data_IF_240138548587
#
_entry.id   IF_240138548587
#
_cell.length_a   1.000
_cell.length_b   1.000
_cell.length_c   1.000
_cell.angle_alpha   90.00
_cell.angle_beta   90.00
_cell.angle_gamma   90.00
#
_symmetry.space_group_name_H-M   'P 1'
#
loop_
_entity.id
_entity.type
_entity.pdbx_description
1 polymer ?
#
# COMPACT_ATOMS: atom_id res chain seq x y z
N UNK A 1 28.70 -24.72 22.41
CA UNK A 1 28.15 -25.16 21.30
C UNK A 1 27.35 -26.33 21.43
N UNK A 2 25.82 -25.87 21.19
CA UNK A 2 24.81 -26.72 21.41
C UNK A 2 23.32 -25.91 20.16
N UNK A 3 23.33 -26.62 19.67
CA UNK A 3 22.71 -26.67 18.19
C UNK A 3 21.23 -25.43 18.58
N UNK A 4 21.24 -24.46 17.45
CA UNK A 4 19.68 -23.70 17.57
C UNK A 4 19.18 -23.86 16.08
N UNK A 5 19.27 -25.07 15.78
CA UNK A 5 18.21 -25.78 14.41
C UNK A 5 17.26 -26.19 14.55
N UNK A 6 16.02 -25.75 15.80
CA UNK A 6 14.78 -26.31 15.86
C UNK A 6 13.77 -25.17 15.74
N UNK A 7 13.46 -24.07 15.26
CA UNK A 7 12.36 -23.33 15.69
C UNK A 7 11.88 -23.18 13.98
N UNK A 8 12.25 -23.31 13.44
CA UNK A 8 10.60 -23.26 12.09
C UNK A 8 10.72 -24.38 11.40
N UNK A 9 9.60 -25.43 12.17
CA UNK A 9 8.79 -26.22 11.81
C UNK A 9 7.06 -25.90 12.08
N UNK A 10 6.21 -25.54 11.53
CA UNK A 10 4.65 -25.65 11.45
C UNK A 10 4.21 -24.41 12.24
N UNK A 11 3.74 -23.48 11.01
CA UNK A 11 1.97 -23.25 11.05
C UNK A 11 1.70 -22.82 10.05
N UNK A 12 1.28 -23.51 8.93
CA UNK A 12 0.53 -22.56 8.05
C UNK A 12 -1.17 -22.54 8.40
N UNK A 13 -1.18 -21.52 8.46
CA UNK A 13 -2.63 -20.38 8.84
C UNK A 13 -2.91 -20.82 7.27
N UNK A 14 -4.49 -21.03 7.90
CA UNK A 14 -5.44 -20.19 6.43
C UNK A 14 -5.18 -19.40 5.86
N UNK A 15 -4.36 -18.55 6.15
CA UNK A 15 -4.32 -17.21 5.47
C UNK A 15 -2.67 -17.76 4.26
N UNK A 16 -2.45 -18.89 4.74
CA UNK A 16 -0.81 -19.28 3.60
C UNK A 16 -1.86 -19.74 2.31
N UNK A 17 -2.96 -20.30 2.12
CA UNK A 17 -3.60 -20.86 1.01
C UNK A 17 -4.01 -19.86 0.01
N UNK A 18 -4.18 -18.61 0.19
CA UNK A 18 -4.21 -17.95 -0.73
C UNK A 18 -3.27 -16.57 -1.03
N UNK A 19 -2.72 -16.76 -0.69
CA UNK A 19 -0.56 -16.26 -0.83
C UNK A 19 0.19 -17.41 -1.97
N UNK A 20 -0.05 -18.92 -1.70
CA UNK A 20 0.37 -19.56 -2.51
C UNK A 20 -0.30 -19.46 -4.62
N UNK A 21 -1.17 -19.08 -4.30
CA UNK A 21 -2.10 -18.87 -6.10
C UNK A 21 -1.25 -17.35 -7.21
N UNK A 22 -0.25 -17.28 -6.71
CA UNK A 22 0.24 -15.56 -7.18
C UNK A 22 1.96 -16.28 -7.37
N UNK A 23 2.43 -17.46 -7.62
CA UNK A 23 4.03 -17.36 -7.83
C UNK A 23 4.31 -18.90 -8.68
N UNK A 24 4.11 -18.65 -10.05
CA UNK A 24 4.58 -19.66 -11.08
C UNK A 24 5.61 -18.85 -11.78
N UNK A 25 7.13 -18.09 -11.47
CA UNK A 25 8.34 -17.61 -11.61
C UNK A 25 9.08 -19.10 -12.49
N UNK A 26 9.10 -19.38 -13.52
CA UNK A 26 10.34 -20.82 -14.25
C UNK A 26 11.29 -20.63 -13.90
N UNK A 27 12.31 -21.51 -12.98
CA UNK A 27 13.22 -21.51 -12.66
C UNK A 27 13.60 -22.61 -13.78
N UNK A 28 15.12 -21.97 -14.31
CA UNK A 28 15.83 -22.66 -15.56
C UNK A 28 17.05 -23.56 -14.97
N UNK A 29 16.81 -24.88 -14.12
CA UNK A 29 17.83 -25.27 -13.85
C UNK A 29 18.87 -26.05 -15.49
N UNK A 30 19.91 -25.53 -15.43
CA UNK A 30 21.29 -25.95 -16.07
C UNK A 30 21.51 -27.44 -15.21
N UNK A 31 21.37 -28.63 -16.10
CA UNK A 31 22.13 -29.68 -15.45
C UNK A 31 22.71 -30.31 -16.98
N UNK A 32 23.71 -31.12 -17.04
CA UNK A 32 24.40 -31.90 -17.95
C UNK A 32 23.66 -32.86 -18.95
N UNK A 33 23.54 -33.10 -19.87
CA UNK A 33 23.54 -33.90 -21.37
C UNK A 33 23.55 -35.51 -20.83
N UNK A 34 23.12 -36.11 -21.38
CA UNK A 34 23.04 -37.77 -21.60
C UNK A 34 22.04 -38.18 -22.52
N UNK A 35 22.50 -39.04 -23.60
CA UNK A 35 21.04 -38.61 -24.50
C UNK A 35 19.80 -39.79 -24.41
N UNK A 36 18.72 -39.64 -25.17
CA UNK A 36 17.90 -40.69 -24.99
C UNK A 36 16.26 -40.38 -25.46
N UNK A 37 16.27 -40.66 -26.53
CA UNK A 37 15.16 -40.21 -27.92
C UNK A 37 13.83 -40.99 -26.60
N UNK A 38 13.37 -40.07 -26.10
CA UNK A 38 11.48 -40.42 -26.17
C UNK A 38 10.85 -39.06 -26.09
N UNK A 39 10.00 -38.55 -27.03
CA UNK A 39 9.21 -37.73 -27.20
C UNK A 39 7.87 -37.98 -26.43
N UNK A 40 7.62 -37.40 -25.14
CA UNK A 40 7.00 -37.41 -24.46
C UNK A 40 5.96 -35.91 -24.04
N UNK A 41 4.88 -35.53 -25.28
CA UNK A 41 4.33 -34.58 -25.25
C UNK A 41 4.05 -33.69 -23.18
N UNK A 42 4.60 -33.35 -23.28
CA UNK A 42 4.19 -32.73 -21.91
C UNK A 42 3.17 -31.69 -22.12
N UNK A 43 1.55 -32.45 -21.79
CA UNK A 43 0.56 -31.19 -21.75
C UNK A 43 1.01 -30.62 -20.59
N UNK A 44 0.66 -29.09 -21.05
CA UNK A 44 0.93 -27.87 -19.87
C UNK A 44 -0.41 -28.16 -19.45
N UNK A 45 -0.73 -28.66 -18.43
CA UNK A 45 -1.61 -27.92 -17.27
C UNK A 45 -1.72 -26.68 -16.86
N UNK A 46 -2.39 -25.95 -17.78
CA UNK A 46 -2.25 -24.57 -17.20
C UNK A 46 -3.24 -24.65 -15.93
N UNK A 47 -2.30 -23.85 -15.08
CA UNK A 47 -3.08 -24.16 -13.37
C UNK A 47 -3.83 -23.12 -14.11
N UNK A 48 -5.49 -23.17 -12.98
CA UNK A 48 -6.37 -22.64 -13.04
C UNK A 48 -6.24 -21.43 -12.68
N UNK A 49 -6.11 -20.18 -13.92
CA UNK A 49 -6.46 -18.96 -13.55
C UNK A 49 -7.65 -18.57 -12.49
N UNK A 50 -7.20 -17.73 -10.88
CA UNK A 50 -8.37 -18.19 -10.28
C UNK A 50 -9.12 -17.15 -11.02
N UNK A 51 -10.24 -17.96 -11.18
CA UNK A 51 -11.17 -17.11 -11.75
C UNK A 51 -11.45 -15.57 -11.59
N UNK A 52 -11.28 -14.88 -12.65
CA UNK A 52 -11.23 -13.29 -12.06
C UNK A 52 -13.04 -13.52 -11.44
N UNK A 53 -13.16 -12.99 -10.28
CA UNK A 53 -14.51 -12.78 -9.26
C UNK A 53 -15.22 -12.98 -10.17
N UNK A 54 -16.71 -13.80 -10.82
CA UNK A 54 -17.71 -14.05 -11.18
C UNK A 54 -18.84 -12.18 -11.84
N UNK A 55 -18.62 -11.85 -12.77
CA UNK A 55 -19.09 -10.92 -13.38
C UNK A 55 -19.95 -10.53 -11.97
N UNK A 56 -19.59 -9.43 -11.14
CA UNK A 56 -21.10 -8.79 -10.24
C UNK A 56 -22.52 -8.95 -11.51
N UNK A 57 -23.69 -9.56 -11.25
CA UNK A 57 -24.78 -9.62 -11.87
C UNK A 57 -25.37 -8.00 -11.23
N UNK A 58 -24.62 -7.42 -11.08
CA UNK A 58 -25.47 -6.04 -10.97
C UNK A 58 -25.05 -5.39 -12.10
N UNK A 59 -26.04 -4.74 -12.63
CA UNK A 59 -25.53 -3.61 -13.63
C UNK A 59 -24.62 -2.82 -13.85
N UNK A 60 -23.72 -2.65 -14.97
CA UNK A 60 -22.67 -1.06 -14.96
C UNK A 60 -23.35 -0.11 -13.96
N UNK A 61 -23.90 0.01 -13.44
CA UNK A 61 -24.75 0.95 -13.18
C UNK A 61 -24.16 0.88 -11.31
N UNK A 62 -24.34 -0.56 -10.68
CA UNK A 62 -23.87 -0.80 -9.61
C UNK A 62 -22.83 -0.60 -9.04
N UNK A 63 -21.56 -0.58 -10.09
CA UNK A 63 -19.98 -1.02 -10.28
C UNK A 63 -18.80 0.54 -10.28
N UNK A 64 -19.78 1.01 -11.12
CA UNK A 64 -19.20 2.16 -12.05
C UNK A 64 -19.83 3.62 -12.24
N UNK A 65 -21.14 3.56 -11.61
CA UNK A 65 -21.88 5.15 -12.34
C UNK A 65 -22.57 4.90 -13.61
N UNK A 66 -22.73 6.10 -13.83
CA UNK A 66 -22.50 6.49 -15.66
C UNK A 66 -21.50 5.08 -16.44
N UNK A 67 -21.85 4.99 -17.78
CA UNK A 67 -20.99 4.45 -18.70
C UNK A 67 -19.98 5.47 -18.39
N UNK A 68 -18.58 4.52 -18.01
CA UNK A 68 -17.38 5.69 -17.36
C UNK A 68 -16.47 6.09 -18.75
N UNK A 69 -16.12 6.92 -18.69
CA UNK A 69 -14.51 7.63 -20.00
C UNK A 69 -13.61 7.23 -18.84
N UNK A 70 -12.84 6.40 -19.08
CA UNK A 70 -11.54 6.18 -18.54
C UNK A 70 -10.16 6.60 -19.35
N UNK A 71 -10.89 7.05 -20.46
CA UNK A 71 -9.73 8.29 -21.00
C UNK A 71 -9.19 9.31 -20.36
N UNK A 72 -10.66 10.21 -20.10
CA UNK A 72 -10.92 11.31 -19.27
C UNK A 72 -10.67 11.49 -18.01
N UNK A 73 -10.97 10.06 -16.96
CA UNK A 73 -11.12 9.94 -15.97
C UNK A 73 -9.86 9.71 -15.16
N UNK A 74 -9.24 10.34 -14.06
CA UNK A 74 -8.29 9.90 -13.25
C UNK A 74 -8.37 8.53 -12.81
N UNK A 75 -7.54 7.71 -12.90
CA UNK A 75 -7.19 6.22 -12.28
C UNK A 75 -7.29 6.48 -10.79
N UNK A 76 -7.59 5.42 -10.31
CA UNK A 76 -7.57 4.96 -8.75
C UNK A 76 -5.80 4.71 -8.82
N UNK A 77 -5.57 5.88 -7.92
CA UNK A 77 -3.63 5.41 -7.72
C UNK A 77 -3.74 5.55 -6.18
N UNK A 78 -2.52 4.80 -6.07
CA UNK A 78 -1.97 4.59 -4.53
C UNK A 78 -2.82 3.74 -3.58
N UNK A 79 -3.51 2.68 -3.98
CA UNK A 79 -4.64 2.32 -3.28
C UNK A 79 -3.97 1.50 -2.16
N UNK A 80 -4.25 1.74 -0.89
CA UNK A 80 -3.89 1.42 0.56
C UNK A 80 -4.76 1.50 1.49
N UNK A 81 -4.40 0.51 2.56
CA UNK A 81 -4.81 0.48 3.89
C UNK A 81 -4.33 1.15 5.09
N UNK A 82 -5.23 1.18 5.78
CA UNK A 82 -5.07 1.62 7.31
C UNK A 82 -6.09 0.86 8.21
N UNK A 83 -5.68 0.53 9.58
CA UNK A 83 -6.53 0.31 10.47
C UNK A 83 -7.47 2.12 10.91
N UNK A 84 -8.69 1.11 11.40
CA UNK A 84 -9.56 2.76 11.85
C UNK A 84 -9.56 2.47 13.34
N UNK A 85 -9.90 2.80 14.34
CA UNK A 85 -9.83 3.27 15.69
C UNK A 85 -9.86 1.81 16.43
N UNK A 86 -10.70 0.68 15.72
CA UNK A 86 -10.91 -0.44 16.41
C UNK A 86 -10.14 -1.06 15.15
N UNK A 87 -8.94 -1.72 15.13
CA UNK A 87 -8.17 -2.80 14.22
C UNK A 87 -9.03 -4.18 13.70
N UNK A 88 -9.65 -4.41 15.08
CA UNK A 88 -10.86 -5.68 14.66
C UNK A 88 -12.27 -5.71 14.10
N UNK A 89 -12.83 -4.38 13.98
CA UNK A 89 -13.81 -4.18 13.45
C UNK A 89 -13.91 -2.96 12.34
N UNK A 90 -12.81 -1.94 12.26
CA UNK A 90 -12.65 -1.01 11.00
C UNK A 90 -11.68 -0.86 10.78
N UNK A 91 -11.69 -0.92 9.29
CA UNK A 91 -10.65 -0.46 7.77
C UNK A 91 -10.67 0.96 7.44
N UNK A 92 -9.69 1.53 7.14
CA UNK A 92 -9.82 2.84 6.27
C UNK A 92 -9.08 2.51 4.41
N UNK A 93 -9.97 2.50 3.62
CA UNK A 93 -9.41 2.12 2.27
C UNK A 93 -9.11 3.68 1.90
N UNK A 94 -7.84 3.84 1.19
CA UNK A 94 -7.51 5.48 1.02
C UNK A 94 -6.72 5.05 -0.87
N UNK A 95 -7.17 6.06 -1.65
CA UNK A 95 -6.76 6.25 -2.79
C UNK A 95 -6.40 7.91 -2.92
N UNK A 96 -5.99 7.56 -4.22
CA UNK A 96 -5.59 9.46 -4.21
C UNK A 96 -5.66 9.81 -6.18
N UNK A 97 -5.65 10.87 -6.45
CA UNK A 97 -6.10 11.54 -7.53
C UNK A 97 -5.00 13.05 -7.72
N UNK A 98 -5.15 13.23 -9.25
CA UNK A 98 -4.66 14.66 -9.42
C UNK A 98 -5.93 15.54 -9.73
N UNK A 99 -7.35 15.02 -10.30
CA UNK A 99 -8.47 16.17 -10.26
C UNK A 99 -9.13 15.91 -9.47
N UNK A 100 -9.98 15.96 -8.55
CA UNK A 100 -11.47 15.76 -8.22
C UNK A 100 -12.21 14.41 -8.79
N UNK A 101 -12.84 13.99 -8.45
CA UNK A 101 -13.72 12.62 -8.43
C UNK A 101 -15.16 12.80 -7.66
N UNK A 102 -15.91 12.13 -8.75
CA UNK A 102 -17.09 12.01 -8.50
C UNK A 102 -17.66 10.83 -7.72
N UNK A 103 -18.47 10.57 -6.42
CA UNK A 103 -19.30 9.30 -6.42
C UNK A 103 -18.06 7.87 -5.68
N UNK A 104 -16.64 8.71 -4.86
CA UNK A 104 -15.72 7.88 -4.30
C UNK A 104 -16.24 6.79 -3.86
N UNK A 105 -16.22 6.04 -3.54
CA UNK A 105 -16.64 4.75 -2.76
C UNK A 105 -15.87 3.42 -2.49
N UNK A 106 -16.12 2.57 -1.69
CA UNK A 106 -15.49 1.37 -1.69
C UNK A 106 -16.72 0.21 -1.67
N UNK A 107 -16.58 -0.80 -2.45
CA UNK A 107 -17.66 -1.80 -2.32
C UNK A 107 -16.94 -2.79 -1.49
N UNK A 108 -17.69 -3.30 -0.44
CA UNK A 108 -17.32 -4.57 -0.06
C UNK A 108 -18.03 -5.86 0.14
N UNK A 109 -17.20 -6.70 -0.21
CA UNK A 109 -17.77 -8.03 -0.28
C UNK A 109 -16.77 -9.09 0.76
N UNK A 110 -17.62 -10.46 0.81
CA UNK A 110 -16.57 -11.37 1.61
C UNK A 110 -15.86 -12.46 0.71
N UNK A 111 -15.36 -13.63 1.06
CA UNK A 111 -14.57 -14.26 0.42
C UNK A 111 -15.26 -15.15 -0.93
N UNK A 112 -16.83 -14.64 -0.91
CA UNK A 112 -17.63 -15.52 -1.67
C UNK A 112 -17.56 -14.35 -2.95
N UNK A 113 -16.66 -13.16 -3.01
CA UNK A 113 -16.95 -12.51 -3.89
C UNK A 113 -17.93 -11.78 -4.61
N UNK A 114 -19.07 -11.75 -3.45
CA UNK A 114 -20.23 -11.11 -3.39
C UNK A 114 -19.98 -9.38 -2.71
N UNK A 115 -19.79 -8.22 -3.62
CA UNK A 115 -20.44 -7.23 -3.00
C UNK A 115 -21.74 -6.71 -2.85
N UNK A 116 -22.04 -6.63 -0.98
CA UNK A 116 -23.00 -6.49 -0.33
C UNK A 116 -23.16 -4.48 0.00
N UNK A 117 -22.33 -4.39 0.32
CA UNK A 117 -22.35 -3.13 0.83
C UNK A 117 -21.20 -1.69 0.34
N UNK A 118 -21.65 -0.91 0.41
CA UNK A 118 -21.04 0.48 0.00
C UNK A 118 -20.75 1.66 0.81
N UNK A 119 -19.49 2.13 0.62
CA UNK A 119 -18.76 2.93 1.61
C UNK A 119 -18.66 4.62 1.11
N UNK A 120 -19.29 5.03 1.32
CA UNK A 120 -18.61 6.57 0.43
C UNK A 120 -17.40 6.92 1.50
N UNK A 121 -16.36 7.61 0.45
CA UNK A 121 -15.34 8.15 0.73
C UNK A 121 -15.50 9.22 1.04
N UNK A 122 -14.59 9.71 1.78
CA UNK A 122 -14.22 11.32 2.16
C UNK A 122 -13.29 12.21 1.57
N UNK A 123 -13.25 12.93 0.92
CA UNK A 123 -11.83 13.34 -0.28
C UNK A 123 -11.27 14.37 0.75
N UNK A 124 -10.00 14.30 0.77
CA UNK A 124 -9.07 15.34 1.41
C UNK A 124 -8.41 15.94 0.30
N UNK A 125 -7.72 17.17 0.52
CA UNK A 125 -6.87 17.76 -0.07
C UNK A 125 -5.86 18.65 -0.12
N UNK A 126 -4.66 18.48 -0.71
CA UNK A 126 -3.63 19.86 -0.55
C UNK A 126 -2.73 20.36 -1.54
N UNK A 127 -2.68 21.43 -1.97
CA UNK A 127 -1.98 22.18 -3.28
C UNK A 127 -0.18 22.08 -2.52
N UNK A 128 0.39 21.19 -3.13
CA UNK A 128 2.44 21.07 -2.82
C UNK A 128 2.32 22.52 -3.35
N UNK A 129 2.87 23.25 -2.08
CA UNK A 129 3.35 24.59 -1.87
C UNK A 129 4.81 24.94 -2.69
N UNK A 130 5.61 23.52 -3.34
CA UNK A 130 6.70 23.52 -4.64
C UNK A 130 6.29 23.74 -6.05
N UNK A 131 4.95 23.14 -6.50
CA UNK A 131 4.74 22.73 -7.77
C UNK A 131 3.52 23.55 -8.15
N UNK A 132 2.43 23.72 -6.97
CA UNK A 132 1.16 24.44 -7.10
C UNK A 132 0.33 23.43 -7.36
N UNK A 133 0.61 21.71 -7.55
CA UNK A 133 -0.15 20.80 -8.00
C UNK A 133 -1.20 20.17 -6.80
N UNK A 134 -2.08 20.12 -6.89
CA UNK A 134 -3.08 19.79 -6.01
C UNK A 134 -3.44 17.94 -5.88
N UNK A 135 -3.03 18.07 -4.82
CA UNK A 135 -3.09 16.45 -4.93
C UNK A 135 -5.10 15.84 -4.54
N UNK A 136 -6.01 14.87 -4.35
CA UNK A 136 -7.03 14.55 -3.84
C UNK A 136 -6.80 13.61 -3.44
N UNK A 137 -7.13 12.98 -2.11
CA UNK A 137 -7.03 11.38 -1.53
C UNK A 137 -8.51 11.20 -0.90
N UNK A 138 -8.99 10.39 -1.20
CA UNK A 138 -10.16 9.81 -1.02
C UNK A 138 -10.04 8.59 0.00
N UNK A 139 -11.04 8.82 1.10
CA UNK A 139 -10.65 7.89 2.11
C UNK A 139 -12.13 6.91 2.82
N UNK A 140 -12.52 5.97 2.51
CA UNK A 140 -13.53 5.24 2.98
C UNK A 140 -13.68 4.84 4.27
N UNK A 141 -14.03 4.83 5.14
CA UNK A 141 -13.99 4.91 6.46
C UNK A 141 -15.14 3.21 6.66
N UNK A 142 -14.55 2.00 6.98
CA UNK A 142 -15.58 0.85 7.01
C UNK A 142 -15.73 0.19 8.45
N UNK A 143 -16.56 0.49 8.95
CA UNK A 143 -17.30 -0.02 10.43
C UNK A 143 -18.02 -1.11 10.97
N UNK A 144 -18.48 -1.70 11.60
CA UNK A 144 -18.71 -3.00 12.00
C UNK A 144 -18.32 -4.35 11.39
N UNK A 145 -17.33 -4.36 11.16
CA UNK A 145 -16.50 -5.39 10.37
C UNK A 145 -16.28 -6.40 11.30
N UNK A 146 -16.48 -7.96 11.30
CA UNK A 146 -16.56 -9.44 11.95
C UNK A 146 -14.94 -8.82 12.17
N UNK A 147 -14.32 -9.48 13.38
CA UNK A 147 -12.80 -9.91 14.04
C UNK A 147 -12.75 -10.90 13.19
N UNK A 148 -11.05 -11.37 12.92
CA UNK A 148 -10.26 -11.91 12.74
C UNK A 148 -11.48 -12.78 11.01
N UNK A 149 -11.71 -11.80 10.37
CA UNK A 149 -12.34 -11.90 9.04
C UNK A 149 -11.39 -11.30 7.75
N UNK A 150 -11.44 -12.15 6.75
CA UNK A 150 -10.92 -11.68 5.36
C UNK A 150 -11.88 -10.99 4.61
N UNK A 151 -11.87 -9.93 4.03
CA UNK A 151 -12.51 -9.20 3.04
C UNK A 151 -12.08 -8.75 1.78
N UNK A 152 -12.69 -8.91 0.58
CA UNK A 152 -12.44 -8.34 -0.52
C UNK A 152 -13.61 -6.95 -0.92
N UNK A 153 -12.68 -5.99 -1.58
CA UNK A 153 -13.03 -5.14 -1.93
C UNK A 153 -12.77 -4.27 -3.38
N UNK A 154 -13.35 -3.30 -3.74
CA UNK A 154 -13.27 -2.45 -5.03
C UNK A 154 -13.19 -1.32 -4.86
N UNK A 155 -12.10 -0.33 -5.41
CA UNK A 155 -12.02 1.68 -4.95
C UNK A 155 -12.69 1.45 -6.20
N UNK A 156 -13.85 2.61 -6.12
CA UNK A 156 -14.34 2.85 -7.78
C UNK A 156 -14.68 4.51 -7.30
N UNK A 157 -14.66 5.15 -8.38
CA UNK A 157 -15.46 6.28 -8.40
C UNK A 157 -15.74 6.53 -10.28
N UNK A 158 -17.00 7.67 -9.97
CA UNK A 158 -17.23 7.37 -11.45
C UNK A 158 -16.23 7.53 -12.82
N UNK A 159 -16.57 6.98 -13.54
CA UNK A 159 -15.73 6.76 -14.75
C UNK A 159 -14.59 6.09 -15.06
N UNK A 160 -13.75 5.51 -13.39
CA UNK A 160 -12.70 4.88 -13.41
C UNK A 160 -12.96 3.99 -13.39
N UNK A 161 -11.87 2.52 -13.87
CA UNK A 161 -12.05 1.39 -13.72
C UNK A 161 -12.13 0.49 -12.49
N UNK A 162 -12.98 0.19 -11.96
CA UNK A 162 -12.62 -0.38 -10.33
C UNK A 162 -11.31 -0.95 -9.90
N UNK A 163 -10.23 -0.70 -8.62
CA UNK A 163 -9.31 -1.23 -8.45
C UNK A 163 -10.01 -2.59 -7.35
N UNK A 164 -9.11 -3.52 -7.48
CA UNK A 164 -9.86 -4.61 -6.31
C UNK A 164 -8.35 -4.50 -5.39
N UNK A 165 -8.94 -4.75 -3.86
CA UNK A 165 -8.10 -5.21 -3.08
C UNK A 165 -8.64 -6.37 -2.14
N UNK A 166 -8.08 -6.89 -1.03
CA UNK A 166 -8.21 -7.30 0.19
C UNK A 166 -7.62 -6.94 1.49
N UNK A 167 -8.64 -7.60 2.92
CA UNK A 167 -7.83 -7.39 3.96
C UNK A 167 -8.14 -8.38 4.77
N UNK A 168 -7.56 -8.38 6.15
CA UNK A 168 -8.26 -9.27 7.37
C UNK A 168 -7.96 -8.19 8.24
N UNK A 169 -9.48 -8.21 9.19
CA UNK A 169 -9.31 -7.30 10.48
C UNK A 169 -8.24 -8.38 11.60
N UNK A 170 -8.33 -7.26 12.24
CA UNK A 170 -7.32 -7.93 13.47
C UNK A 170 -8.06 -9.02 14.48
N UNK A 171 -7.79 -10.01 15.00
CA UNK A 171 -8.26 -10.80 15.71
C UNK A 171 -8.87 -9.64 17.42
N UNK A 172 -9.69 -10.50 17.94
CA UNK A 172 -10.14 -9.86 19.29
C UNK A 172 -9.53 -11.01 20.09
N UNK A 173 -9.02 -10.04 21.57
CA UNK A 173 -8.39 -11.23 22.52
C UNK A 173 -7.26 -11.06 22.51
N UNK A 174 -6.45 -12.45 23.46
CA UNK A 174 -4.98 -12.50 23.31
C UNK A 174 -4.80 -13.56 21.94
N UNK A 175 -4.12 -13.12 21.05
CA UNK A 175 -3.72 -13.92 19.88
C UNK A 175 -2.35 -13.71 19.24
N UNK A 176 -1.62 -14.82 19.13
CA UNK A 176 -0.57 -14.32 18.00
C UNK A 176 -0.53 -13.72 17.26
N UNK A 177 0.34 -12.81 16.43
CA UNK A 177 0.19 -12.60 15.27
C UNK A 177 1.58 -11.83 14.86
N UNK A 178 2.05 -11.60 13.47
CA UNK A 178 3.41 -10.98 13.21
C UNK A 178 3.09 -9.85 12.85
N UNK A 179 3.92 -9.06 12.68
CA UNK A 179 3.51 -7.17 12.22
C UNK A 179 5.61 -7.06 11.80
N UNK A 180 5.54 -6.32 10.44
CA UNK A 180 6.79 -5.76 10.45
C UNK A 180 6.64 -4.54 10.83
N UNK A 181 7.98 -4.02 11.06
CA UNK A 181 8.41 -2.59 11.12
C UNK A 181 9.86 -2.41 10.55
N UNK A 182 9.37 -1.45 10.05
CA UNK A 182 10.65 -0.37 9.36
C UNK A 182 10.51 0.85 8.26
N UNK A 183 11.22 1.50 8.48
CA UNK A 183 11.37 2.60 7.79
C UNK A 183 12.41 3.18 6.89
N UNK A 184 12.83 4.50 6.25
CA UNK A 184 13.44 4.93 5.42
C UNK A 184 13.72 4.30 4.01
N UNK A 185 12.52 4.14 3.40
CA UNK A 185 12.40 3.30 2.30
C UNK A 185 12.68 4.19 1.04
N UNK A 186 12.29 5.40 0.65
CA UNK A 186 12.41 5.79 -0.39
C UNK A 186 11.69 4.94 -1.32
N UNK A 187 12.18 5.49 -2.66
CA UNK A 187 11.78 5.14 -4.16
C UNK A 187 12.32 4.37 -4.74
N UNK A 188 11.93 3.53 -5.92
CA UNK A 188 13.12 2.97 -7.04
C UNK A 188 13.25 3.72 -7.52
N UNK A 189 13.28 4.76 -8.17
CA UNK A 189 13.29 5.76 -9.12
C UNK A 189 14.26 6.62 -8.63
N UNK A 190 15.46 6.27 -9.83
CA UNK A 190 16.97 6.82 -9.72
C UNK A 190 16.64 8.35 -9.58
N UNK A 191 17.33 9.09 -8.73
CA UNK A 191 17.69 10.46 -8.55
C UNK A 191 18.87 11.16 -9.38
N UNK A 192 19.20 12.00 -9.07
CA UNK A 192 20.02 12.75 -10.41
C UNK A 192 21.39 12.57 -9.83
N UNK A 193 22.23 12.49 -10.45
CA UNK A 193 24.01 13.32 -11.08
C UNK A 193 23.88 14.46 -10.30
N UNK A 194 24.66 14.35 -9.30
CA UNK A 194 25.40 15.85 -9.01
C UNK A 194 25.53 16.43 -10.15
N UNK A 195 25.36 17.69 -10.22
CA UNK A 195 25.85 18.79 -11.18
C UNK A 195 26.59 19.53 -10.36
N UNK A 196 28.27 19.80 -10.37
CA UNK A 196 28.74 20.47 -9.73
C UNK A 196 28.34 22.08 -10.00
N UNK A 197 29.11 22.87 -9.35
CA UNK A 197 29.12 24.43 -9.23
C UNK A 197 30.02 24.91 -11.30
N UNK A 198 29.22 25.84 -11.63
CA UNK A 198 29.86 25.79 -12.99
C UNK A 198 31.42 26.29 -12.72
N UNK A 199 32.56 25.72 -13.83
CA UNK A 199 33.61 25.78 -13.87
C UNK A 199 34.17 24.39 -12.63
N UNK A 200 33.55 23.99 -12.02
CA UNK A 200 34.18 22.47 -11.19
C UNK A 200 33.24 21.37 -11.96
N UNK A 201 34.97 20.47 -12.67
CA UNK A 201 34.89 19.12 -13.29
C UNK A 201 34.92 18.09 -12.01
N UNK A 202 33.83 17.44 -12.08
CA UNK A 202 34.37 16.14 -10.93
C UNK A 202 34.13 14.76 -11.81
N UNK A 203 34.96 14.15 -11.85
CA UNK A 203 35.09 13.02 -12.82
C UNK A 203 34.26 11.70 -12.82
N UNK A 204 33.73 11.25 -11.30
CA UNK A 204 32.50 10.74 -10.89
C UNK A 204 31.58 11.72 -9.86
N UNK A 205 30.85 12.65 -10.41
CA UNK A 205 30.05 12.90 -9.62
C UNK A 205 29.48 11.85 -9.03
N UNK A 206 28.96 11.94 -7.28
CA UNK A 206 28.10 10.90 -6.34
C UNK A 206 27.17 11.21 -7.55
N UNK A 207 26.19 10.31 -6.98
CA UNK A 207 24.75 10.33 -7.19
C UNK A 207 24.11 10.73 -5.97
N UNK A 208 23.37 11.91 -6.79
CA UNK A 208 22.47 12.67 -5.42
C UNK A 208 20.80 12.64 -6.18
N UNK A 209 20.35 11.54 -4.78
CA UNK A 209 19.12 11.23 -5.39
C UNK A 209 18.37 12.45 -4.31
N UNK A 210 17.41 12.80 -5.26
CA UNK A 210 16.26 13.70 -4.84
C UNK A 210 15.27 13.45 -3.87
N UNK A 211 15.09 12.21 -3.96
CA UNK A 211 14.48 11.03 -2.83
C UNK A 211 14.92 10.03 -2.31
N UNK A 212 16.01 9.86 -2.08
CA UNK A 212 17.02 8.81 -1.68
C UNK A 212 16.24 7.54 -1.73
N UNK A 213 16.12 7.14 -3.34
CA UNK A 213 15.73 5.84 -3.26
C UNK A 213 16.50 4.85 -4.34
N UNK A 214 16.43 3.91 -4.35
CA UNK A 214 17.23 3.35 -5.72
C UNK A 214 16.88 1.88 -5.66
N UNK A 215 17.21 1.31 -6.56
CA UNK A 215 16.61 -0.23 -7.62
C UNK A 215 16.46 -1.15 -6.04
N UNK A 216 17.06 -1.41 -5.05
CA UNK A 216 16.10 -2.01 -4.04
C UNK A 216 15.26 -2.00 -3.20
N UNK A 217 14.84 -0.68 -3.43
CA UNK A 217 13.60 -0.12 -3.01
C UNK A 217 12.51 -0.96 -3.30
N UNK A 218 12.77 -1.07 -4.42
CA UNK A 218 11.86 -1.94 -5.58
C UNK A 218 11.36 -3.31 -4.72
N UNK A 219 12.34 -4.10 -3.47
CA UNK A 219 11.98 -5.65 -3.22
C UNK A 219 11.87 -5.41 -2.29
N UNK A 220 11.64 -4.00 -1.16
CA UNK A 220 10.53 -4.06 0.04
C UNK A 220 9.55 -4.32 0.24
N UNK A 221 8.70 -3.94 -0.95
CA UNK A 221 7.30 -5.00 -0.76
C UNK A 221 7.32 -6.44 -0.50
N UNK A 222 7.99 -6.62 -1.41
CA UNK A 222 8.22 -8.38 -1.30
C UNK A 222 8.96 -9.11 0.07
N UNK A 223 9.93 -8.04 0.17
CA UNK A 223 10.55 -9.01 1.48
C UNK A 223 9.89 -8.32 2.44
N UNK A 224 9.29 -7.69 2.80
CA UNK A 224 7.91 -7.53 4.11
C UNK A 224 6.79 -8.34 4.00
N UNK A 225 6.43 -9.10 2.85
CA UNK A 225 5.36 -9.94 2.75
C UNK A 225 5.66 -11.05 2.96
N UNK A 226 7.14 -11.35 3.04
CA UNK A 226 7.18 -12.85 3.01
C UNK A 226 7.06 -13.06 4.31
N UNK A 227 6.73 -12.68 5.16
CA UNK A 227 6.60 -13.15 6.71
C UNK A 227 5.22 -12.76 6.73
N UNK A 228 4.12 -13.15 6.16
CA UNK A 228 2.62 -12.69 6.18
C UNK A 228 2.45 -12.13 7.01
N UNK A 229 2.63 -10.88 7.38
CA UNK A 229 2.36 -10.16 8.37
C UNK A 229 0.74 -9.38 8.54
N UNK A 230 0.05 -9.36 9.52
CA UNK A 230 -1.29 -8.89 9.67
C UNK A 230 -0.98 -7.81 9.27
N UNK A 231 -0.01 -7.00 9.95
CA UNK A 231 -0.02 -5.24 8.98
C UNK A 231 1.49 -4.52 9.14
N UNK A 232 1.63 -3.62 8.64
CA UNK A 232 3.19 -2.58 9.17
C UNK A 232 3.00 -1.61 9.35
N UNK A 233 3.81 -1.76 10.14
CA UNK A 233 4.67 -0.19 11.45
C UNK A 233 5.47 0.47 10.28
N UNK A 234 5.24 1.74 9.45
CA UNK A 234 5.88 2.61 9.02
C UNK A 234 6.27 3.79 9.89
N UNK A 235 7.84 3.47 9.59
CA UNK A 235 8.34 4.31 10.91
C UNK A 235 9.15 5.67 10.80
N UNK A 236 8.06 6.53 9.75
CA UNK A 236 8.68 7.68 9.42
C UNK A 236 9.89 7.62 7.82
N UNK A 237 10.05 8.76 7.19
CA UNK A 237 11.05 8.90 5.84
C UNK A 237 10.17 7.80 4.46
N UNK A 238 9.26 7.96 4.60
CA UNK A 238 8.67 6.92 3.98
C UNK A 238 9.10 7.44 2.32
N UNK A 239 8.84 8.28 1.43
CA UNK A 239 9.75 8.61 0.37
C UNK A 239 10.45 9.60 -0.31
N UNK A 240 10.64 10.28 1.04
CA UNK A 240 11.69 11.59 0.67
C UNK A 240 11.59 12.52 -0.42
N UNK A 241 9.86 12.82 -0.41
CA UNK A 241 9.49 13.84 -0.97
C UNK A 241 9.73 15.38 -1.05
N UNK A 242 10.12 15.53 0.20
CA UNK A 242 10.94 17.01 0.56
C UNK A 242 12.02 17.19 -0.16
N UNK A 243 12.87 16.41 -0.44
CA UNK A 243 14.29 16.46 -1.08
C UNK A 243 13.93 16.35 -2.57
N UNK A 244 13.37 15.72 -3.08
CA UNK A 244 12.63 15.95 -4.28
C UNK A 244 12.56 16.93 -5.34
N UNK A 245 12.44 17.09 -6.32
CA UNK A 245 11.88 18.33 -7.66
C UNK A 245 10.56 18.21 -7.47
N UNK A 246 10.11 17.02 -7.72
CA UNK A 246 8.79 16.67 -8.18
C UNK A 246 8.24 15.68 -6.99
N UNK A 247 7.72 16.47 -5.72
CA UNK A 247 7.62 15.70 -4.92
C UNK A 247 5.90 15.36 -4.95
N UNK A 248 5.16 15.81 -5.57
CA UNK A 248 3.82 14.77 -6.17
C UNK A 248 4.76 13.45 -7.19
N UNK A 249 4.91 13.61 -8.15
CA UNK A 249 5.46 12.44 -8.88
C UNK A 249 6.65 11.70 -7.59
N UNK A 250 6.78 11.90 -6.51
CA UNK A 250 7.52 11.18 -5.87
C UNK A 250 7.02 10.34 -4.83
N UNK A 251 5.69 10.67 -4.45
CA UNK A 251 4.61 10.05 -3.50
C UNK A 251 3.76 9.38 -4.64
N UNK A 252 3.82 9.66 -6.02
CA UNK A 252 3.22 8.09 -6.79
C UNK A 252 4.16 7.33 -6.51
N UNK A 253 5.18 7.42 -7.20
CA UNK A 253 6.08 6.73 -7.43
C UNK A 253 6.49 5.64 -6.04
N UNK A 254 6.22 5.94 -5.03
CA UNK A 254 6.39 5.49 -4.00
C UNK A 254 5.29 4.50 -3.73
N UNK A 255 3.61 5.14 -4.36
CA UNK A 255 2.32 3.94 -3.84
C UNK A 255 2.73 3.32 -4.96
N UNK A 256 3.14 3.38 -6.05
CA UNK A 256 3.27 2.38 -7.70
C UNK A 256 4.17 1.44 -6.85
N UNK A 257 5.22 1.34 -6.53
CA UNK A 257 6.52 0.45 -5.77
C UNK A 257 5.26 -0.39 -4.68
N UNK A 258 4.54 0.03 -3.77
CA UNK A 258 3.83 -0.03 -2.44
C UNK A 258 2.59 -0.86 -2.66
N UNK A 259 1.66 -0.34 -3.45
CA UNK A 259 0.53 -0.44 -3.43
C UNK A 259 -0.04 -1.74 -3.61
N UNK A 260 0.83 -2.58 -4.21
CA UNK A 260 0.48 -4.21 -4.47
C UNK A 260 0.65 -4.63 -2.69
N UNK A 261 1.42 -4.45 -2.31
CA UNK A 261 1.35 -4.54 -0.60
C UNK A 261 0.29 -3.54 0.40
N UNK A 262 -0.07 -2.84 0.20
CA UNK A 262 -0.76 -1.72 0.83
C UNK A 262 -2.06 -1.92 0.68
N UNK A 263 -2.70 -2.25 -0.54
CA UNK A 263 -4.06 -2.36 -0.77
C UNK A 263 -4.17 -3.54 -0.15
N UNK A 264 -3.55 -4.68 0.28
CA UNK A 264 -3.76 -5.90 0.53
C UNK A 264 -3.72 -5.95 2.09
N UNK A 265 -2.74 -5.02 3.02
CA UNK A 265 -2.50 -4.84 4.25
C UNK A 265 -2.17 -3.77 4.71
N UNK A 266 -2.58 -3.39 6.14
CA UNK A 266 -2.86 -1.60 6.61
C UNK A 266 -1.21 -1.90 6.96
N UNK A 267 -1.20 -0.54 6.27
CA UNK A 267 0.34 0.51 5.93
C UNK A 267 -0.51 1.10 7.71
N UNK A 268 0.59 1.45 8.52
CA UNK A 268 0.17 1.76 9.60
C UNK A 268 1.47 3.12 9.83
N UNK A 269 1.42 4.33 9.08
CA UNK A 269 2.66 5.25 8.98
C UNK A 269 3.00 5.91 10.51
N UNK A 270 3.82 6.58 10.56
CA UNK A 270 4.47 7.27 11.46
C UNK A 270 5.08 8.41 10.61
N UNK A 271 5.08 9.91 10.68
CA UNK A 271 5.79 10.91 10.08
C UNK A 271 7.34 10.53 10.38
N UNK A 272 8.24 11.09 9.44
CA UNK A 272 9.58 11.44 9.78
C UNK A 272 9.94 12.91 9.96
N UNK A 273 10.73 12.84 9.73
CA UNK A 273 11.49 14.28 9.58
C UNK A 273 11.53 14.93 8.24
N UNK A 274 11.55 13.68 7.04
CA UNK A 274 11.20 13.74 5.97
C UNK A 274 10.09 13.92 5.21
N UNK A 275 8.80 14.01 6.18
CA UNK A 275 7.29 14.24 5.31
C UNK A 275 7.03 15.59 6.22
N UNK A 276 8.15 16.12 6.42
CA UNK A 276 8.09 17.36 6.53
C UNK A 276 8.72 18.29 5.04
N UNK A 277 7.43 18.59 4.11
CA UNK A 277 7.37 19.17 2.94
C UNK A 277 7.30 20.74 3.35
N UNK A 278 8.29 21.63 3.50
CA UNK A 278 8.05 22.87 3.54
C UNK A 278 7.23 23.51 2.37
N UNK A 279 5.91 24.33 2.87
CA UNK A 279 4.99 25.12 2.21
C UNK A 279 4.04 24.41 2.22
N UNK A 280 4.35 22.93 2.42
CA UNK A 280 2.72 22.33 2.64
C UNK A 280 2.11 22.35 4.02
N UNK A 281 1.43 23.48 4.42
CA UNK A 281 0.70 23.90 5.88
C UNK A 281 1.74 24.18 6.35
N UNK A 282 1.06 24.68 7.71
CA UNK A 282 2.02 25.34 8.58
C UNK A 282 3.11 24.48 9.10
N UNK A 283 3.01 23.39 9.40
CA UNK A 283 4.04 22.60 9.99
C UNK A 283 5.13 21.86 8.54
N UNK A 284 4.54 22.13 7.57
CA UNK A 284 5.05 20.81 6.25
C UNK A 284 4.48 19.60 5.99
N UNK A 285 4.03 18.94 6.81
CA UNK A 285 3.15 18.07 7.01
C UNK A 285 1.59 17.41 6.48
N UNK A 286 1.35 18.66 5.47
CA UNK A 286 -0.10 18.18 4.85
C UNK A 286 -0.25 17.78 3.78
N UNK A 287 0.85 17.37 3.07
CA UNK A 287 1.01 15.77 2.24
C UNK A 287 0.64 14.47 3.05
N UNK A 288 1.49 14.41 4.01
CA UNK A 288 1.33 13.10 4.77
C UNK A 288 -0.30 13.22 5.38
N UNK A 289 -0.76 14.36 6.22
CA UNK A 289 -2.12 14.26 6.43
C UNK A 289 -2.88 14.02 5.78
N UNK A 290 -2.64 14.54 4.46
CA UNK A 290 -3.73 14.33 3.62
C UNK A 290 -4.40 12.44 2.52
N UNK A 291 -2.47 12.35 3.11
CA UNK A 291 -2.98 10.64 2.13
C UNK A 291 -2.99 9.81 2.88
N UNK A 292 -2.96 10.17 4.28
CA UNK A 292 -3.13 8.74 5.35
C UNK A 292 -4.11 9.34 6.70
N UNK A 293 -5.48 8.09 6.46
CA UNK A 293 -6.40 9.06 7.16
C UNK A 293 -5.79 7.81 8.48
N UNK A 294 -4.91 8.22 9.34
CA UNK A 294 -4.44 7.62 10.76
C UNK A 294 -5.82 7.55 11.55
N UNK A 295 -6.01 6.81 12.51
CA UNK A 295 -6.94 6.63 13.76
C UNK A 295 -6.58 8.64 14.74
N UNK A 296 -7.36 9.08 14.56
CA UNK A 296 -7.14 9.94 15.48
C UNK A 296 -7.34 9.83 17.09
N UNK A 297 -6.78 9.65 17.87
CA UNK A 297 -6.72 9.68 19.28
C UNK A 297 -7.70 10.71 19.94
N UNK A 298 -9.36 10.54 20.38
CA UNK A 298 -9.54 12.00 21.19
C UNK A 298 -8.33 12.49 22.19
N UNK A 299 -8.28 13.66 22.07
CA UNK A 299 -7.12 14.29 23.19
C UNK A 299 -7.31 13.42 24.40
N UNK A 300 -6.68 12.74 25.01
CA UNK A 300 -6.69 12.55 25.96
C UNK A 300 -6.62 13.99 27.10
N UNK A 301 -7.81 13.86 27.88
CA UNK A 301 -7.60 15.31 28.91
C UNK A 301 -6.37 15.15 29.54
N UNK A 302 -5.63 15.91 29.71
CA UNK A 302 -4.22 15.78 30.56
C UNK A 302 -4.62 15.94 31.83
N UNK A 303 -4.27 14.76 32.49
CA UNK A 303 -4.40 14.72 33.73
C UNK A 303 -3.82 15.99 34.47
N UNK A 304 -4.22 16.33 35.65
CA UNK A 304 -3.59 17.52 36.34
C UNK A 304 -2.58 17.06 36.29
N UNK A 305 -1.43 18.06 36.51
CA UNK A 305 -0.25 17.11 37.33
C UNK A 305 -0.52 17.23 38.82
N UNK A 306 -0.34 16.37 39.39
CA UNK A 306 -0.75 16.92 41.11
C UNK A 306 0.89 17.76 41.43
N UNK A 307 0.76 18.28 41.62
CA UNK A 307 2.16 19.09 42.03
C UNK A 307 2.04 18.66 43.55
N UNK A 308 2.33 17.73 43.81
CA UNK A 308 2.75 18.00 45.44
C UNK A 308 4.29 16.91 45.43
N UNK A 309 4.82 18.25 46.14
CA UNK A 309 6.09 18.29 46.69
C UNK A 309 5.91 18.68 48.36
N UNK A 310 5.91 18.51 48.99
CA UNK A 310 6.68 18.62 50.06
C UNK A 310 7.77 17.81 50.68
#
# INVERSE_FOLDING_TARGET
MANDEQLFTSHMSRRGLLAAGGAVGAGIAVGPLLGGTASAAVASAAAPVAAAPAAVNGSAAAIGGAAGDPVNTPAVNGLHLQFGADPAREMVVSWHTLQPVHDARVLLGGTDGRYKNSYPAQALSYTDGKSGQTVYAQHAHISGLDPDQEYVYLAVHDGAQPVFGSFATAPTGRQAFTFTSFGDQGTPTTGKVFVPPAGVTIANPPFVNDNLGGPASANTPAGIERVQPLFHLFNGDLCYANLATDRVKTWSDFWDNNTRSARNRPWMPAPGNHENERGNGPIGYQAFQTYFATPRQPARPMSPVVSGMR
#
